data_IF_620201440380
#
_entry.id   IF_620201440380
#
_cell.length_a   1.000
_cell.length_b   1.000
_cell.length_c   1.000
_cell.angle_alpha   90.00
_cell.angle_beta   90.00
_cell.angle_gamma   90.00
#
_symmetry.space_group_name_H-M   'P 1'
#
loop_
_entity.id
_entity.type
_entity.pdbx_description
1 polymer ?
#
# COMPACT_ATOMS: atom_id res chain seq x y z
N UNK A 1 -27.24 -25.13 15.41
CA UNK A 1 -26.37 -24.97 14.57
C UNK A 1 -24.89 -23.90 15.46
N UNK A 2 -24.02 -24.56 15.92
CA UNK A 2 -22.98 -24.27 16.90
C UNK A 2 -22.31 -22.96 15.87
N UNK A 3 -22.47 -21.97 16.49
CA UNK A 3 -21.90 -20.61 16.20
C UNK A 3 -20.38 -20.67 16.15
N UNK A 4 -19.93 -21.81 16.42
CA UNK A 4 -18.09 -21.07 16.53
C UNK A 4 -18.09 -22.05 15.26
N UNK A 5 -18.42 -23.16 14.84
CA UNK A 5 -18.68 -23.78 13.77
C UNK A 5 -18.81 -22.63 12.57
N UNK A 6 -19.75 -21.84 12.29
CA UNK A 6 -20.15 -21.43 11.57
C UNK A 6 -19.16 -19.90 11.15
N UNK A 7 -18.43 -19.64 12.36
CA UNK A 7 -17.33 -18.41 12.09
C UNK A 7 -16.16 -18.83 11.39
N UNK A 8 -16.24 -19.89 12.13
CA UNK A 8 -14.55 -20.85 11.38
C UNK A 8 -15.27 -21.21 9.61
N UNK A 9 -16.06 -21.78 9.55
CA UNK A 9 -16.67 -21.50 8.29
C UNK A 9 -16.21 -19.97 7.36
N UNK A 10 -16.25 -19.08 7.60
CA UNK A 10 -16.57 -18.13 7.30
C UNK A 10 -14.87 -17.62 7.29
N UNK A 11 -14.31 -17.85 8.32
CA UNK A 11 -12.66 -17.47 8.43
C UNK A 11 -12.04 -18.24 7.31
N UNK A 12 -12.08 -19.26 7.29
CA UNK A 12 -11.49 -20.15 6.02
C UNK A 12 -12.33 -19.58 4.40
N UNK A 13 -13.30 -19.27 4.62
CA UNK A 13 -13.81 -18.85 3.09
C UNK A 13 -12.83 -17.40 2.89
N UNK A 14 -12.89 -16.52 3.96
CA UNK A 14 -11.89 -15.01 3.81
C UNK A 14 -10.75 -15.79 3.38
N UNK A 15 -9.82 -16.49 4.09
CA UNK A 15 -8.63 -16.62 3.82
C UNK A 15 -8.54 -17.31 2.66
N UNK A 16 -9.38 -18.42 2.13
CA UNK A 16 -8.91 -19.05 0.59
C UNK A 16 -9.31 -17.69 -0.57
N UNK A 17 -10.50 -16.97 -0.27
CA UNK A 17 -10.34 -15.80 -1.43
C UNK A 17 -8.88 -14.75 -1.12
N UNK A 18 -8.60 -14.52 -0.18
CA UNK A 18 -7.51 -13.28 0.01
C UNK A 18 -6.35 -13.97 -0.55
N UNK A 19 -6.11 -15.32 -0.47
CA UNK A 19 -4.65 -15.94 -0.78
C UNK A 19 -5.02 -16.44 -2.40
N UNK A 20 -6.25 -16.06 -2.85
CA UNK A 20 -6.29 -16.15 -5.02
C UNK A 20 -6.29 -15.13 -5.21
N UNK A 21 -6.76 -13.69 -4.54
CA UNK A 21 -6.75 -12.35 -5.07
C UNK A 21 -4.86 -12.29 -4.91
N UNK A 22 -3.97 -12.17 -3.44
CA UNK A 22 -3.11 -12.56 -4.12
C UNK A 22 -1.93 -13.66 -5.09
N UNK A 23 -2.35 -14.25 -5.31
CA UNK A 23 -2.06 -15.05 -6.63
C UNK A 23 -2.36 -14.69 -7.63
N UNK A 24 -3.49 -14.18 -7.95
CA UNK A 24 -3.80 -13.56 -8.99
C UNK A 24 -2.85 -11.96 -9.23
N UNK A 25 -2.79 -11.67 -8.23
CA UNK A 25 -1.73 -10.45 -8.77
C UNK A 25 -0.05 -10.58 -8.35
N UNK A 26 0.11 -11.93 -8.56
CA UNK A 26 1.55 -12.45 -8.57
C UNK A 26 1.48 -12.88 -9.67
N UNK A 27 0.98 -12.82 -10.31
CA UNK A 27 0.50 -13.63 -11.96
C UNK A 27 0.64 -12.54 -12.69
N UNK A 28 -0.05 -11.18 -13.00
CA UNK A 28 0.57 -9.80 -13.37
C UNK A 28 1.40 -9.39 -13.01
N UNK A 29 2.76 -8.97 -13.76
CA UNK A 29 3.56 -7.98 -13.94
C UNK A 29 2.72 -6.84 -13.79
N UNK A 30 2.28 -6.71 -12.70
CA UNK A 30 1.35 -5.48 -11.84
C UNK A 30 3.01 -4.64 -11.17
N UNK A 31 3.05 -3.70 -11.99
CA UNK A 31 3.89 -2.35 -11.60
C UNK A 31 3.11 -1.61 -10.82
N UNK A 32 3.70 -1.80 -8.95
CA UNK A 32 3.20 -1.18 -8.18
C UNK A 32 4.55 -0.50 -7.48
N UNK A 33 3.85 0.88 -6.71
CA UNK A 33 5.12 1.35 -5.73
C UNK A 33 3.86 1.91 -5.06
N UNK A 34 4.65 2.16 -3.42
CA UNK A 34 3.67 2.99 -2.03
C UNK A 34 5.24 3.56 -1.73
N UNK A 35 4.75 4.28 -0.74
CA UNK A 35 5.23 5.28 0.01
C UNK A 35 4.62 5.11 1.80
N UNK A 36 5.54 4.81 2.53
CA UNK A 36 4.84 5.14 3.62
C UNK A 36 5.58 6.49 4.31
N UNK A 37 4.93 7.07 4.86
CA UNK A 37 5.38 9.09 5.64
C UNK A 37 5.52 8.34 7.32
N UNK A 38 7.12 8.59 7.42
CA UNK A 38 7.04 8.39 9.26
C UNK A 38 7.73 9.25 9.27
N UNK A 39 6.89 10.17 9.78
CA UNK A 39 7.12 11.90 10.24
C UNK A 39 7.55 12.85 8.84
N UNK A 40 8.20 13.40 8.33
CA UNK A 40 8.90 13.87 7.07
C UNK A 40 9.72 12.80 6.67
N UNK A 41 10.11 11.74 6.84
CA UNK A 41 11.18 10.69 6.53
C UNK A 41 9.56 9.92 5.50
N UNK A 42 10.40 10.04 3.84
CA UNK A 42 9.53 8.70 3.42
C UNK A 42 10.00 7.82 2.82
N UNK A 43 9.81 6.58 3.57
CA UNK A 43 10.09 5.04 2.51
C UNK A 43 9.08 4.81 1.60
N UNK A 44 9.82 4.35 0.25
CA UNK A 44 9.24 3.79 -1.12
C UNK A 44 9.31 2.55 -0.73
N UNK A 45 8.43 1.35 -0.77
CA UNK A 45 8.14 0.24 -1.21
C UNK A 45 7.59 0.11 -2.59
N UNK A 46 8.83 -0.43 -3.95
CA UNK A 46 8.10 -0.51 -5.03
C UNK A 46 8.68 -1.67 -5.78
N UNK A 47 8.14 -2.39 -7.36
CA UNK A 47 8.10 -3.17 -7.40
C UNK A 47 8.70 -2.72 -9.33
N UNK A 48 8.81 -1.27 -8.73
CA UNK A 48 9.21 -0.88 -10.65
C UNK A 48 10.25 0.21 -10.53
N UNK A 49 10.96 0.62 -11.06
CA UNK A 49 11.94 2.20 -11.14
C UNK A 49 10.94 3.21 -11.62
N UNK A 50 10.12 2.66 -13.16
CA UNK A 50 9.59 4.28 -13.44
C UNK A 50 7.91 4.57 -12.24
N UNK A 51 8.00 3.56 -11.43
CA UNK A 51 6.70 4.14 -10.59
C UNK A 51 7.31 4.39 -9.27
N UNK A 52 8.58 4.58 -8.92
CA UNK A 52 9.38 4.98 -8.00
C UNK A 52 9.62 6.14 -8.30
N UNK A 53 9.90 6.67 -9.61
CA UNK A 53 10.82 8.01 -9.51
C UNK A 53 9.71 8.92 -9.58
N UNK A 54 8.51 8.53 -10.30
CA UNK A 54 6.65 9.07 -10.08
C UNK A 54 6.65 9.19 -8.62
N UNK A 55 6.63 8.35 -8.03
CA UNK A 55 5.96 8.52 -6.65
C UNK A 55 7.19 9.90 -5.64
N UNK A 56 8.63 9.51 -5.80
CA UNK A 56 9.19 9.98 -5.36
C UNK A 56 9.52 11.71 -5.51
N UNK A 57 8.88 12.44 -6.62
CA UNK A 57 8.56 13.33 -7.50
C UNK A 57 7.57 13.78 -6.52
N UNK A 58 6.45 13.07 -6.48
CA UNK A 58 5.08 13.67 -5.87
C UNK A 58 5.49 13.91 -4.15
N UNK A 59 6.51 12.99 -4.00
CA UNK A 59 6.39 12.94 -2.00
C UNK A 59 7.45 14.32 -2.14
N UNK A 60 8.51 14.88 -3.07
CA UNK A 60 9.26 16.52 -2.88
C UNK A 60 8.44 17.25 -3.42
N UNK A 61 6.79 17.19 -3.95
CA UNK A 61 5.88 18.38 -4.14
C UNK A 61 5.86 18.08 -2.49
N UNK A 62 4.73 16.96 -2.21
CA UNK A 62 4.39 17.01 -0.59
C UNK A 62 5.26 17.73 0.42
N UNK A 63 6.46 17.45 0.22
CA UNK A 63 7.27 17.59 1.55
C UNK A 63 7.61 18.95 1.20
N UNK A 64 7.49 19.96 0.49
CA UNK A 64 8.20 21.53 -0.45
C UNK A 64 6.60 21.99 0.46
N UNK A 65 5.53 21.26 -0.07
CA UNK A 65 4.20 22.45 0.28
C UNK A 65 4.37 22.24 1.33
N UNK A 66 4.61 21.58 2.64
CA UNK A 66 4.39 21.41 3.90
C UNK A 66 5.22 22.24 4.71
N UNK A 67 6.73 21.96 4.01
CA UNK A 67 7.81 23.36 4.26
C UNK A 67 7.42 24.56 3.94
N UNK A 68 6.71 25.01 3.41
CA UNK A 68 6.03 26.35 2.76
C UNK A 68 5.15 26.69 3.99
N UNK A 69 4.29 25.91 3.82
CA UNK A 69 3.31 25.52 5.19
C UNK A 69 3.78 26.16 6.50
N UNK A 70 4.96 25.18 6.51
CA UNK A 70 5.23 25.36 8.29
C UNK A 70 5.85 26.86 8.39
N UNK A 71 6.19 27.38 7.05
CA UNK A 71 7.38 28.58 7.45
C UNK A 71 6.47 29.98 7.36
N UNK A 72 5.17 29.92 6.27
CA UNK A 72 4.67 31.07 5.87
C UNK A 72 3.68 31.46 7.22
N UNK A 73 3.30 29.97 7.65
CA UNK A 73 1.98 30.20 9.33
C UNK A 73 2.96 29.76 10.43
#
# INVERSE_FOLDING_TARGET
MNKYILFLGILFILIGFSLIILYSLKQSNIKYSGIILIGPIPIIFTNSIDLSIILLIIIIIIVIIFLFYKIII
#
